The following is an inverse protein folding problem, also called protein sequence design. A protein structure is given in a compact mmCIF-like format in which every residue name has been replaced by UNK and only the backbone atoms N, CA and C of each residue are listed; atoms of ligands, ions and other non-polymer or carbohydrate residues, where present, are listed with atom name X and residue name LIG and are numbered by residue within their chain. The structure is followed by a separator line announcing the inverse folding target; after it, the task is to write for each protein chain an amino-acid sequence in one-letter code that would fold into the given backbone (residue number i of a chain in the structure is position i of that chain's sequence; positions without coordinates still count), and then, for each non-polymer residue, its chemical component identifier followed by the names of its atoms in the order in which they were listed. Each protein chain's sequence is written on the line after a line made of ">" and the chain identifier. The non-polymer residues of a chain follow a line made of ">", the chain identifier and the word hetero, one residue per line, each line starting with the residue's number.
data_IF_998319634622
#
_entry.id   IF_998319634622
#
_cell.length_a   1.000
_cell.length_b   1.000
_cell.length_c   1.000
_cell.angle_alpha   90.00
_cell.angle_beta   90.00
_cell.angle_gamma   90.00
#
_symmetry.space_group_name_H-M   'P 1'
#
loop_
_entity.id
_entity.type
_entity.pdbx_description
1 polymer ?
#
# COMPACT_ATOMS: atom_id res chain seq x y z
N UNK A 1 -11.27 14.24 -13.06
CA UNK A 1 -9.81 14.91 -12.79
C UNK A 1 -9.98 16.33 -14.14
N UNK A 2 -9.85 15.78 -15.34
CA UNK A 2 -10.09 16.59 -16.77
C UNK A 2 -10.91 17.45 -16.23
N UNK A 3 -12.24 16.64 -16.08
CA UNK A 3 -13.27 17.52 -16.42
C UNK A 3 -13.22 18.83 -15.52
N UNK A 4 -12.63 18.60 -14.25
CA UNK A 4 -12.60 19.84 -13.47
C UNK A 4 -11.19 20.86 -13.12
N UNK A 5 -10.45 20.26 -14.61
CA UNK A 5 -9.43 21.32 -15.04
C UNK A 5 -8.51 21.01 -13.40
N UNK A 6 -8.36 20.21 -12.53
CA UNK A 6 -7.08 19.83 -11.13
C UNK A 6 -6.36 19.48 -11.98
N UNK A 7 -5.19 19.52 -11.60
CA UNK A 7 -3.77 18.92 -11.89
C UNK A 7 -3.50 17.89 -10.26
N UNK A 8 -3.68 16.49 -10.28
CA UNK A 8 -3.41 16.21 -8.79
C UNK A 8 -2.36 15.81 -8.45
N UNK A 9 -1.46 16.33 -6.92
CA UNK A 9 -0.34 16.46 -6.94
C UNK A 9 0.02 14.88 -5.51
N UNK A 10 0.66 14.37 -6.45
CA UNK A 10 0.85 13.04 -4.82
C UNK A 10 1.75 13.50 -3.93
N UNK A 11 1.75 13.54 -2.66
CA UNK A 11 2.84 13.40 -1.67
C UNK A 11 2.59 12.25 -0.81
N UNK A 12 3.79 12.21 -0.06
CA UNK A 12 3.96 11.09 0.95
C UNK A 12 4.50 11.49 1.99
N UNK A 13 4.49 11.01 3.27
CA UNK A 13 5.03 11.37 4.64
C UNK A 13 4.62 11.13 5.72
N UNK A 14 5.09 10.46 6.72
CA UNK A 14 5.21 10.42 7.98
C UNK A 14 4.35 10.84 9.39
N UNK A 15 4.11 10.49 10.20
CA UNK A 15 4.09 11.06 11.23
C UNK A 15 5.53 11.35 11.90
N UNK A 16 6.35 10.43 11.69
CA UNK A 16 7.73 10.83 12.04
C UNK A 16 8.39 11.05 11.01
N UNK A 17 7.66 12.08 10.27
CA UNK A 17 8.70 13.15 9.07
C UNK A 17 7.51 14.09 9.07
N UNK A 18 7.00 14.83 10.46
CA UNK A 18 6.50 15.60 10.47
C UNK A 18 5.33 16.28 8.98
N UNK A 19 5.34 15.33 8.38
CA UNK A 19 5.03 15.49 6.96
C UNK A 19 5.23 15.44 5.89
N UNK A 20 5.10 15.74 4.57
CA UNK A 20 5.27 15.01 3.22
C UNK A 20 6.86 15.55 3.53
N UNK A 21 7.37 14.01 2.73
CA UNK A 21 8.60 14.37 2.40
C UNK A 21 8.97 14.25 1.07
N UNK A 22 8.10 13.46 -0.04
CA UNK A 22 8.24 13.43 -0.82
C UNK A 22 7.11 14.44 -1.77
N UNK A 23 7.30 14.77 -3.16
CA UNK A 23 6.34 15.15 -4.24
C UNK A 23 6.24 14.79 -5.55
N UNK A 24 5.02 14.68 -5.96
CA UNK A 24 4.94 14.39 -7.33
C UNK A 24 5.17 15.78 -8.28
N UNK A 25 5.76 15.84 -8.94
CA UNK A 25 6.34 17.01 -10.14
C UNK A 25 5.60 16.78 -11.16
N UNK A 26 4.86 17.26 -11.60
CA UNK A 26 4.51 17.38 -12.95
C UNK A 26 4.94 17.77 -14.18
N UNK A 27 5.94 16.44 -15.23
CA UNK A 27 6.56 17.03 -16.28
C UNK A 27 5.97 17.26 -17.16
N UNK A 28 5.91 18.55 -17.64
CA UNK A 28 5.28 19.09 -18.90
C UNK A 28 5.19 18.23 -20.34
N UNK A 29 6.35 17.24 -20.73
CA UNK A 29 5.88 16.47 -21.44
C UNK A 29 5.30 15.40 -21.17
N UNK A 30 4.42 15.06 -19.95
CA UNK A 30 3.31 13.97 -19.78
C UNK A 30 2.07 14.61 -20.30
N UNK A 31 1.99 15.69 -20.83
CA UNK A 31 0.78 15.96 -21.95
C UNK A 31 0.57 15.57 -23.06
N UNK A 32 2.06 14.79 -23.67
CA UNK A 32 2.06 13.86 -24.98
C UNK A 32 2.19 12.48 -24.47
N UNK A 33 2.48 11.60 -23.29
CA UNK A 33 1.42 10.92 -22.86
C UNK A 33 -0.02 9.87 -23.50
N UNK A 34 0.53 8.58 -23.53
CA UNK A 34 -1.03 8.32 -23.88
C UNK A 34 -1.83 8.37 -21.92
N UNK A 35 -2.42 8.61 -21.80
CA UNK A 35 -4.06 8.92 -20.58
C UNK A 35 -3.03 8.29 -19.74
N UNK A 36 -3.56 6.86 -19.98
CA UNK A 36 -3.14 5.94 -18.90
C UNK A 36 -1.47 5.79 -18.38
N UNK A 37 -0.61 5.87 -19.08
CA UNK A 37 0.84 5.91 -18.90
C UNK A 37 1.16 7.98 -18.20
N UNK A 38 0.56 8.95 -18.35
CA UNK A 38 0.28 9.76 -17.63
C UNK A 38 0.12 9.84 -16.21
N UNK A 39 -1.79 9.58 -16.48
CA UNK A 39 -1.63 9.18 -14.68
C UNK A 39 -1.32 8.14 -13.91
N UNK A 40 -0.39 7.05 -14.68
CA UNK A 40 -0.05 5.73 -13.87
C UNK A 40 1.44 6.75 -13.57
N UNK A 41 2.16 8.13 -14.11
CA UNK A 41 2.99 8.42 -13.23
C UNK A 41 2.71 9.53 -12.52
N UNK A 42 1.47 10.02 -12.48
CA UNK A 42 1.08 11.55 -11.74
C UNK A 42 0.46 10.45 -10.33
N UNK A 43 0.38 8.99 -10.61
CA UNK A 43 0.01 8.25 -9.13
C UNK A 43 1.25 8.13 -8.64
N UNK A 44 2.45 8.33 -8.82
CA UNK A 44 3.35 7.81 -8.07
C UNK A 44 4.13 8.62 -6.83
N UNK A 45 4.52 8.17 -5.75
CA UNK A 45 4.86 9.39 -4.61
C UNK A 45 5.87 10.33 -4.70
N UNK A 46 6.26 10.06 -6.35
CA UNK A 46 7.39 11.13 -6.84
C UNK A 46 9.08 11.32 -6.52
N UNK A 47 9.42 12.09 -5.63
CA UNK A 47 10.77 12.20 -5.54
C UNK A 47 11.07 12.99 -4.08
N UNK A 48 12.11 13.00 -3.44
CA UNK A 48 12.13 13.70 -2.24
C UNK A 48 11.94 15.37 -2.22
N UNK A 49 11.25 15.61 -1.63
CA UNK A 49 11.61 17.45 -1.34
C UNK A 49 12.68 18.23 -1.08
N UNK A 50 12.63 19.65 -1.35
CA UNK A 50 13.79 20.14 -1.24
C UNK A 50 14.36 20.67 0.02
N UNK A 51 13.39 20.06 0.96
CA UNK A 51 13.68 20.21 2.42
C UNK A 51 14.20 19.16 3.09
N UNK A 52 14.23 18.24 2.28
CA UNK A 52 14.42 16.70 2.81
C UNK A 52 15.91 16.16 2.13
N UNK A 53 16.84 15.36 2.79
CA UNK A 53 17.60 14.79 2.34
C UNK A 53 16.84 13.92 1.03
N UNK A 54 17.66 12.91 0.43
CA UNK A 54 17.38 12.00 -0.31
C UNK A 54 16.78 11.07 -0.04
N UNK A 55 15.01 10.41 -0.45
CA UNK A 55 14.49 9.01 -0.37
C UNK A 55 15.83 8.20 -0.63
N UNK A 56 15.52 7.13 0.18
CA UNK A 56 16.34 5.97 -0.61
C UNK A 56 15.36 4.19 -0.40
N UNK A 57 15.79 4.07 -1.30
CA UNK A 57 14.73 2.75 -1.06
C UNK A 57 15.87 1.27 -0.98
N UNK A 58 15.87 0.32 0.06
CA UNK A 58 16.78 -0.55 0.52
C UNK A 58 15.89 -1.56 0.32
N UNK A 59 16.71 -2.82 0.22
CA UNK A 59 16.49 -4.40 0.31
C UNK A 59 16.15 -4.75 1.55
N UNK A 60 14.85 -5.19 1.92
CA UNK A 60 14.16 -5.60 2.90
C UNK A 60 15.17 -7.23 3.64
N UNK A 61 14.99 -7.83 4.63
CA UNK A 61 15.25 -9.16 4.39
C UNK A 61 14.11 -10.31 4.08
N UNK A 62 14.92 -11.26 3.59
CA UNK A 62 14.25 -12.37 2.61
C UNK A 62 13.33 -13.12 3.37
N UNK A 63 14.08 -13.49 4.23
CA UNK A 63 12.77 -14.35 5.38
C UNK A 63 11.51 -13.39 6.40
N UNK A 64 11.51 -11.71 6.28
CA UNK A 64 10.57 -10.96 7.30
C UNK A 64 11.12 -10.17 6.12
N UNK A 65 10.23 -9.51 5.54
CA UNK A 65 10.06 -7.97 5.26
C UNK A 65 9.70 -7.31 6.10
N UNK A 66 9.23 -7.27 6.58
CA UNK A 66 8.22 -6.54 7.84
C UNK A 66 9.29 -6.14 9.17
N UNK A 67 10.37 -6.95 8.70
CA UNK A 67 12.18 -6.94 9.57
C UNK A 67 12.75 -5.46 8.62
N UNK A 68 13.29 -4.42 10.01
CA UNK A 68 13.94 -3.57 9.29
C UNK A 68 15.57 -4.32 8.79
N UNK A 69 16.05 -3.89 8.09
CA UNK A 69 17.24 -4.29 7.22
C UNK A 69 18.44 -3.23 8.40
N UNK A 70 19.25 -3.44 9.20
CA UNK A 70 20.40 -3.32 9.45
C UNK A 70 21.26 -2.31 7.56
N UNK A 71 21.85 -3.66 7.27
CA UNK A 71 22.47 -3.17 6.04
C UNK A 71 21.42 -2.78 4.88
N UNK A 72 21.80 -1.56 5.11
CA UNK A 72 21.50 -0.57 3.71
C UNK A 72 21.30 -0.29 2.46
N UNK A 73 21.72 -1.90 2.00
CA UNK A 73 21.66 -1.99 0.22
C UNK A 73 20.47 -1.48 -0.18
N UNK A 74 20.65 -0.71 -1.09
CA UNK A 74 19.79 -0.03 -1.92
C UNK A 74 19.15 -0.89 -3.44
N UNK A 75 18.03 -0.78 -3.05
CA UNK A 75 17.26 -1.60 -4.77
C UNK A 75 17.78 -0.93 -5.85
N UNK A 76 17.72 -1.92 -7.23
CA UNK A 76 17.86 -1.12 -8.37
C UNK A 76 16.75 0.13 -8.53
N UNK A 77 16.96 0.97 -9.63
CA UNK A 77 16.31 1.73 -9.83
C UNK A 77 15.64 1.48 -11.62
N UNK A 78 14.80 0.20 -11.28
CA UNK A 78 14.58 -0.10 -12.60
C UNK A 78 12.84 -0.47 -12.41
N UNK A 79 12.60 0.15 -11.41
CA UNK A 79 10.66 -0.04 -11.17
C UNK A 79 10.12 -1.20 -11.11
N UNK A 80 11.20 -2.39 -10.71
CA UNK A 80 10.32 -3.59 -10.24
C UNK A 80 11.22 -4.14 -8.82
N UNK A 81 12.64 -4.44 -8.71
CA UNK A 81 12.98 -4.82 -7.78
C UNK A 81 12.32 -4.02 -6.20
N UNK A 82 11.67 -4.43 -5.17
CA UNK A 82 10.77 -4.12 -4.19
C UNK A 82 11.82 -3.55 -2.89
N UNK A 83 11.82 -2.82 -2.19
CA UNK A 83 12.74 -2.74 -0.72
C UNK A 83 11.61 -1.78 0.10
N UNK A 84 12.37 -1.54 0.91
CA UNK A 84 11.55 -0.42 2.06
C UNK A 84 11.86 1.18 1.74
N UNK A 85 10.85 1.71 2.15
CA UNK A 85 11.85 3.07 2.06
C UNK A 85 12.06 3.70 3.27
N UNK A 86 13.49 4.13 3.47
CA UNK A 86 14.14 4.53 4.34
C UNK A 86 14.54 5.99 4.31
N UNK A 87 14.59 6.64 5.17
CA UNK A 87 14.82 7.93 5.17
C UNK A 87 15.98 8.52 6.35
N UNK A 88 16.41 9.74 5.80
CA UNK A 88 17.58 10.72 6.89
C UNK A 88 16.88 12.16 6.66
N UNK A 89 17.10 12.82 7.54
CA UNK A 89 17.55 14.27 7.69
C UNK A 89 17.00 14.83 9.20
N UNK A 90 16.62 15.95 8.89
CA UNK A 90 16.21 17.17 10.02
C UNK A 90 14.54 17.12 10.38
N UNK A 91 14.00 16.48 9.09
CA UNK A 91 12.63 16.41 9.85
C UNK A 91 12.16 14.66 9.86
N UNK A 92 13.17 14.19 10.12
CA UNK A 92 12.88 12.69 10.90
C UNK A 92 12.44 12.91 12.29
N UNK A 93 11.52 12.31 13.10
CA UNK A 93 11.84 12.34 14.25
C UNK A 93 12.48 11.88 15.00
N UNK A 94 13.18 12.22 16.59
CA UNK A 94 14.18 12.00 17.37
C UNK A 94 13.88 10.69 17.47
N UNK A 95 12.21 10.16 18.27
CA UNK A 95 12.28 9.36 19.38
C UNK A 95 11.14 9.15 19.47
N UNK A 96 10.23 7.47 19.86
CA UNK A 96 9.05 7.83 20.65
C UNK A 96 9.21 7.78 21.55
N UNK A 97 8.02 8.73 22.30
CA UNK A 97 8.14 9.00 23.74
C UNK A 97 8.07 7.64 24.67
N UNK A 98 9.41 7.53 25.36
CA UNK A 98 9.07 6.43 26.39
C UNK A 98 9.36 5.10 25.89
N UNK A 99 9.54 5.17 24.37
CA UNK A 99 9.72 3.94 23.85
C UNK A 99 11.07 3.55 23.15
N UNK A 100 12.25 3.19 23.85
CA UNK A 100 13.26 2.88 23.34
C UNK A 100 13.83 1.75 22.65
N UNK A 101 13.03 0.78 22.73
CA UNK A 101 12.64 -0.48 22.06
C UNK A 101 12.51 -0.37 20.37
N UNK A 102 11.30 0.42 20.54
CA UNK A 102 10.55 0.83 19.27
C UNK A 102 11.30 1.97 18.09
N UNK A 103 12.10 2.70 19.29
CA UNK A 103 13.23 4.13 18.74
C UNK A 103 14.10 3.23 18.35
N UNK A 104 14.44 2.14 18.70
CA UNK A 104 15.93 1.59 17.98
C UNK A 104 15.56 0.69 16.49
N UNK A 105 14.60 0.09 16.61
CA UNK A 105 13.48 -0.30 15.35
C UNK A 105 13.71 0.51 14.53
N UNK A 106 12.86 1.90 14.81
CA UNK A 106 12.89 2.41 13.39
C UNK A 106 13.93 3.42 13.44
N UNK A 107 15.24 3.15 13.53
CA UNK A 107 16.19 3.92 13.17
C UNK A 107 17.60 3.41 12.93
N UNK A 108 17.03 1.60 12.91
CA UNK A 108 18.06 0.65 12.44
C UNK A 108 18.65 0.80 11.18
N UNK A 109 20.60 0.44 11.23
CA UNK A 109 21.37 1.50 10.32
C UNK A 109 21.22 2.66 10.60
N UNK A 110 20.85 3.44 11.09
CA UNK A 110 21.21 4.79 11.39
C UNK A 110 20.28 5.76 10.49
N UNK A 111 19.21 5.22 9.96
CA UNK A 111 17.93 5.49 9.09
C UNK A 111 16.62 4.95 9.73
N UNK A 112 15.49 6.16 9.49
CA UNK A 112 14.31 6.20 9.66
C UNK A 112 13.63 5.13 8.69
N UNK A 113 13.12 3.89 9.36
CA UNK A 113 12.79 2.78 8.61
C UNK A 113 10.79 2.93 8.58
N UNK A 114 10.58 3.05 7.18
CA UNK A 114 8.98 3.56 7.38
C UNK A 114 8.34 2.30 7.46
N UNK A 115 8.68 1.17 6.92
CA UNK A 115 7.60 0.03 7.05
C UNK A 115 6.64 0.15 5.49
N UNK A 116 7.16 0.73 4.79
CA UNK A 116 6.30 0.94 3.23
C UNK A 116 7.51 0.35 2.59
N UNK A 117 6.64 -0.57 1.64
CA UNK A 117 7.62 -1.12 0.12
C UNK A 117 7.36 -0.41 -1.12
N UNK A 118 8.03 -0.35 -1.94
CA UNK A 118 8.58 0.50 -2.68
C UNK A 118 9.40 0.15 -3.94
N UNK A 119 9.16 0.39 -5.38
CA UNK A 119 9.79 0.56 -6.39
C UNK A 119 10.56 2.02 -6.61
N UNK A 120 11.82 1.38 -7.33
CA UNK A 120 12.35 2.74 -7.57
C UNK A 120 12.41 2.89 -9.31
N UNK A 121 11.91 3.80 -9.34
CA UNK A 121 12.08 3.90 -10.69
C UNK A 121 13.05 4.72 -11.69
N UNK A 122 13.62 4.57 -12.75
CA UNK A 122 14.68 5.14 -13.28
C UNK A 122 14.45 6.16 -13.68
N UNK A 123 13.61 6.91 -13.63
CA UNK A 123 13.70 8.53 -13.64
C UNK A 123 13.73 9.14 -12.11
N UNK A 124 14.18 7.97 -11.14
CA UNK A 124 14.63 8.86 -9.66
C UNK A 124 12.87 8.65 -8.92
N UNK A 125 12.02 8.34 -9.71
CA UNK A 125 10.53 8.74 -8.32
C UNK A 125 10.42 7.36 -7.75
N UNK A 126 9.81 7.34 -6.83
CA UNK A 126 9.35 6.31 -6.22
C UNK A 126 7.86 6.10 -6.36
N UNK A 127 7.33 4.69 -6.48
CA UNK A 127 5.99 4.12 -6.27
C UNK A 127 5.93 3.35 -4.98
N UNK A 128 5.25 3.44 -4.04
CA UNK A 128 4.60 2.84 -3.08
C UNK A 128 3.71 1.49 -3.80
N UNK A 129 3.91 0.66 -3.21
CA UNK A 129 3.31 -0.69 -3.04
C UNK A 129 2.40 -1.23 -1.95
N UNK A 130 2.78 -1.30 -1.11
CA UNK A 130 2.39 -1.19 0.43
C UNK A 130 2.76 -1.27 1.61
N UNK A 131 2.54 -1.53 2.73
CA UNK A 131 3.33 -1.70 3.61
C UNK A 131 3.94 -2.93 3.95
N UNK A 132 4.69 -3.33 4.57
CA UNK A 132 5.80 -4.23 4.52
C UNK A 132 4.53 -5.30 5.58
N UNK A 133 3.87 -5.20 6.29
CA UNK A 133 2.92 -6.38 7.14
C UNK A 133 1.11 -6.32 6.38
N UNK A 134 1.17 -5.65 5.00
CA UNK A 134 -0.02 -5.70 4.86
C UNK A 134 0.30 -6.32 3.39
N UNK A 135 1.61 -6.89 2.75
CA UNK A 135 2.05 -7.55 1.65
C UNK A 135 1.32 -8.92 1.95
N UNK A 136 0.80 -9.38 1.41
CA UNK A 136 0.34 -11.07 1.02
C UNK A 136 1.06 -11.71 0.72
N UNK A 137 1.95 -12.75 1.37
CA UNK A 137 2.91 -13.74 0.58
C UNK A 137 2.03 -15.06 0.42
N UNK A 138 1.61 -14.74 -1.18
CA UNK A 138 0.98 -16.35 -1.88
C UNK A 138 2.03 -16.72 -2.75
N UNK A 139 2.62 -18.27 -2.71
CA UNK A 139 3.12 -19.09 -2.98
C UNK A 139 4.51 -18.25 -3.01
N UNK A 140 5.48 -17.89 -2.28
CA UNK A 140 6.65 -16.96 -2.99
C UNK A 140 6.65 -15.64 -3.59
N UNK A 141 5.17 -15.31 -3.71
CA UNK A 141 4.73 -13.87 -4.69
C UNK A 141 4.44 -13.36 -3.77
N UNK A 142 4.92 -12.09 -3.90
CA UNK A 142 4.14 -10.79 -3.31
C UNK A 142 3.04 -10.18 -4.10
N UNK A 143 1.69 -10.43 -3.47
CA UNK A 143 0.75 -9.00 -3.39
C UNK A 143 0.26 -8.10 -2.76
N UNK A 144 0.39 -6.97 -3.37
CA UNK A 144 0.22 -6.16 -2.88
C UNK A 144 -1.63 -5.82 -2.57
N UNK A 145 -1.71 -5.78 -1.07
CA UNK A 145 -2.80 -5.67 -0.76
C UNK A 145 -3.79 -4.16 -1.56
N UNK A 146 -3.20 -3.28 -1.37
CA UNK A 146 -3.37 -2.01 -1.96
C UNK A 146 -3.86 -2.01 -3.40
N UNK A 147 -3.23 -2.61 -4.18
CA UNK A 147 -3.39 -2.81 -5.67
C UNK A 147 -4.83 -3.89 -6.02
N UNK A 148 -5.06 -4.88 -5.18
CA UNK A 148 -5.81 -5.51 -4.86
C UNK A 148 -7.16 -4.68 -4.17
N UNK A 149 -7.48 -3.70 -3.35
CA UNK A 149 -8.11 -3.37 -3.34
C UNK A 149 -8.70 -2.14 -4.06
N UNK A 150 -7.25 -1.34 -5.08
CA UNK A 150 -8.15 -0.51 -6.24
C UNK A 150 -8.51 -0.99 -7.42
N UNK A 151 -8.35 -2.39 -7.06
CA UNK A 151 -9.18 -3.07 -8.51
C UNK A 151 -10.28 -3.44 -8.38
N UNK A 152 -10.32 -3.77 -6.93
CA UNK A 152 -12.07 -4.34 -6.26
C UNK A 152 -12.89 -2.99 -6.84
N UNK A 153 -12.83 -1.88 -6.42
CA UNK A 153 -13.46 -0.53 -6.08
C UNK A 153 -13.77 -0.02 -7.47
N UNK A 154 -13.06 -0.83 -8.67
CA UNK A 154 -13.59 -0.44 -10.54
C UNK A 154 -15.00 -1.74 -10.32
N UNK A 155 -15.26 -2.53 -9.63
CA UNK A 155 -16.73 -2.96 -9.72
C UNK A 155 -17.70 -1.79 -9.81
N UNK A 156 -18.76 -2.09 -10.37
CA UNK A 156 -19.58 -0.56 -10.12
C UNK A 156 -20.38 -0.44 -8.96
N UNK A 157 -20.49 -1.84 -8.49
CA UNK A 157 -21.58 -1.70 -7.21
C UNK A 157 -20.71 -1.59 -5.79
N UNK A 158 -19.10 -1.81 -5.65
CA UNK A 158 -18.28 -1.91 -4.58
C UNK A 158 -18.34 -0.54 -4.27
N UNK A 159 -18.30 0.00 -2.97
CA UNK A 159 -17.72 1.60 -2.61
C UNK A 159 -16.34 1.48 -1.83
N UNK A 160 -16.12 0.49 -1.02
CA UNK A 160 -14.80 1.07 -0.66
C UNK A 160 -14.52 -1.08 -0.75
N UNK A 161 -12.86 -1.23 -0.44
CA UNK A 161 -12.62 -2.64 -0.14
C UNK A 161 -11.27 -2.31 0.80
N UNK A 162 -10.78 -3.74 1.25
CA UNK A 162 -9.76 -3.89 2.25
C UNK A 162 -9.54 -4.95 2.60
N UNK A 163 -8.39 -5.17 2.26
CA UNK A 163 -7.60 -6.63 1.80
C UNK A 163 -6.57 -7.25 3.09
N UNK A 164 -6.62 -8.31 3.45
CA UNK A 164 -5.88 -8.93 4.76
C UNK A 164 -5.20 -10.50 4.10
N UNK A 165 -4.25 -10.96 4.96
CA UNK A 165 -3.68 -12.13 4.26
C UNK A 165 -4.42 -12.94 5.60
N UNK A 166 -5.00 -13.74 4.80
CA UNK A 166 -5.28 -15.42 5.84
C UNK A 166 -4.06 -16.38 5.40
N UNK A 167 -4.29 -17.35 6.57
CA UNK A 167 -3.44 -18.36 6.34
C UNK A 167 -4.10 -19.59 5.59
N UNK A 168 -3.28 -19.65 4.63
CA UNK A 168 -3.58 -20.89 3.34
C UNK A 168 -2.44 -22.23 3.87
N UNK A 169 -3.17 -23.61 3.98
CA UNK A 169 -2.11 -24.88 3.81
C UNK A 169 -1.21 -25.08 2.77
N UNK A 170 -1.62 -24.55 1.68
CA UNK A 170 -1.19 -24.29 0.35
C UNK A 170 0.13 -23.64 0.24
N UNK A 171 -0.36 -22.10 0.27
CA UNK A 171 0.07 -21.13 -0.34
C UNK A 171 1.20 -20.33 0.73
N UNK A 172 0.59 -20.40 1.93
CA UNK A 172 1.12 -20.19 2.82
C UNK A 172 0.29 -19.03 3.29
N UNK A 173 -0.14 -17.93 2.29
CA UNK A 173 -1.30 -16.88 2.63
C UNK A 173 -2.04 -16.99 1.40
N UNK A 174 -3.42 -16.74 1.72
CA UNK A 174 -4.12 -16.08 0.77
C UNK A 174 -4.77 -14.86 0.72
N UNK A 175 -5.36 -14.12 -0.35
CA UNK A 175 -6.06 -12.56 0.07
C UNK A 175 -7.38 -13.17 0.75
N UNK A 176 -7.83 -12.22 1.40
CA UNK A 176 -9.27 -12.06 2.03
C UNK A 176 -9.65 -10.76 1.95
N UNK A 177 -10.78 -10.29 0.90
CA UNK A 177 -11.08 -9.41 0.67
C UNK A 177 -12.54 -8.87 2.02
N UNK A 178 -12.51 -7.55 2.24
CA UNK A 178 -13.82 -7.08 3.08
C UNK A 178 -14.36 -5.83 1.91
N UNK A 179 -15.43 -6.01 1.70
CA UNK A 179 -16.08 -4.71 0.80
C UNK A 179 -17.61 -3.97 1.41
N UNK A 180 -17.30 -2.85 1.16
CA UNK A 180 -19.19 -2.29 1.71
C UNK A 180 -19.78 -2.14 0.43
N UNK A 181 -20.89 -1.79 -0.34
CA UNK A 181 -21.74 -2.21 -1.38
C UNK A 181 -22.10 -0.17 -1.56
N UNK A 182 -21.96 0.38 -2.96
CA UNK A 182 -22.84 1.69 -2.81
C UNK A 182 -24.48 1.49 -2.26
N UNK A 183 -24.41 2.90 -2.05
CA UNK A 183 -26.32 3.12 -1.52
C UNK A 183 -26.94 2.47 -2.58
N UNK A 184 -28.45 1.82 -1.99
CA UNK A 184 -28.90 1.05 -2.85
C UNK A 184 -28.86 -0.39 -3.60
N UNK A 185 -27.45 -0.71 -3.00
CA UNK A 185 -27.15 -2.00 -3.95
C UNK A 185 -27.14 -3.13 -2.40
N UNK A 186 -27.62 -2.50 -1.37
CA UNK A 186 -27.60 -3.48 -0.01
C UNK A 186 -28.08 -5.03 -0.55
N UNK A 187 -27.70 -6.28 0.16
CA UNK A 187 -27.90 -7.50 0.09
C UNK A 187 -28.38 -7.80 -1.50
N UNK A 188 -27.28 -7.02 -2.56
CA UNK A 188 -27.71 -7.24 -4.17
C UNK A 188 -26.25 -8.08 -4.65
N UNK A 189 -25.08 -7.92 -3.84
CA UNK A 189 -23.77 -8.33 -4.46
C UNK A 189 -23.70 -9.35 -3.25
N UNK A 190 -23.37 -10.46 -3.45
CA UNK A 190 -22.47 -11.36 -2.71
C UNK A 190 -20.83 -11.42 -2.75
N UNK A 191 -20.29 -11.75 -1.62
CA UNK A 191 -19.01 -12.69 -1.77
C UNK A 191 -18.31 -13.14 -3.58
N UNK A 192 -19.40 -14.32 -3.38
CA UNK A 192 -18.91 -15.47 -4.55
C UNK A 192 -18.94 -14.83 -5.49
N UNK A 193 -20.07 -13.86 -6.33
CA UNK A 193 -20.30 -12.79 -7.36
C UNK A 193 -19.07 -12.02 -7.55
N UNK A 194 -18.53 -11.80 -6.76
CA UNK A 194 -17.26 -10.72 -6.30
C UNK A 194 -15.95 -11.63 -6.86
N UNK A 195 -15.77 -12.43 -6.31
CA UNK A 195 -14.85 -14.01 -6.34
C UNK A 195 -14.92 -13.73 -8.00
N UNK A 196 -15.97 -14.24 -8.77
CA UNK A 196 -15.94 -14.65 -10.55
C UNK A 196 -15.72 -13.25 -10.61
N UNK A 197 -16.07 -12.46 -10.62
CA UNK A 197 -15.75 -11.05 -11.43
C UNK A 197 -14.33 -10.81 -11.20
N UNK A 198 -13.75 -10.89 -10.35
CA UNK A 198 -12.27 -10.27 -10.37
C UNK A 198 -11.32 -12.19 -11.00
N UNK A 199 -11.95 -13.28 -10.73
CA UNK A 199 -11.60 -14.18 -11.57
C UNK A 199 -11.40 -13.61 -13.06
N UNK A 200 -12.13 -12.81 -13.32
CA UNK A 200 -12.55 -12.48 -15.24
C UNK A 200 -11.63 -11.46 -15.50
N UNK A 201 -11.30 -10.55 -14.59
CA UNK A 201 -10.73 -9.29 -15.21
C UNK A 201 -9.13 -9.25 -15.46
N UNK A 202 -8.68 -8.79 -16.44
CA UNK A 202 -7.56 -8.24 -16.94
C UNK A 202 -6.83 -7.68 -15.98
N UNK A 203 -5.45 -8.24 -15.80
CA UNK A 203 -4.68 -7.44 -14.89
C UNK A 203 -4.35 -8.04 -13.46
N UNK A 204 -5.67 -9.21 -13.00
CA UNK A 204 -5.10 -10.26 -12.11
C UNK A 204 -4.92 -11.54 -12.54
N UNK A 205 -3.81 -11.90 -11.60
CA UNK A 205 -3.22 -13.04 -11.94
C UNK A 205 -4.22 -14.32 -11.10
N UNK A 206 -4.42 -15.32 -11.36
CA UNK A 206 -5.53 -16.21 -10.15
C UNK A 206 -4.59 -16.61 -8.68
N UNK A 207 -3.88 -16.41 -8.66
CA UNK A 207 -3.15 -16.13 -7.05
C UNK A 207 -3.93 -14.96 -6.14
N UNK A 208 -3.87 -13.64 -7.06
CA UNK A 208 -4.19 -12.21 -6.49
C UNK A 208 -5.86 -12.55 -6.66
N UNK A 209 -6.53 -13.50 -6.68
CA UNK A 209 -7.82 -13.24 -6.42
C UNK A 209 -8.33 -13.55 -4.63
N UNK A 210 -9.01 -12.78 -4.37
CA UNK A 210 -9.42 -13.67 -3.05
C UNK A 210 -9.80 -14.40 -2.51
N UNK A 211 -9.25 -15.30 -1.78
CA UNK A 211 -9.57 -16.37 -1.69
C UNK A 211 -11.25 -16.51 -0.74
N UNK A 212 -11.49 -15.14 -0.46
CA UNK A 212 -12.81 -15.02 0.52
C UNK A 212 -13.57 -13.64 0.52
N UNK A 213 -14.39 -13.16 0.41
CA UNK A 213 -15.08 -11.91 0.38
C UNK A 213 -16.05 -11.91 1.38
N UNK A 214 -16.02 -10.73 2.16
CA UNK A 214 -17.13 -10.32 3.15
C UNK A 214 -17.88 -9.22 2.88
N UNK A 215 -18.90 -8.79 2.73
CA UNK A 215 -19.72 -7.72 2.42
C UNK A 215 -19.92 -7.28 3.90
N UNK A 216 -20.06 -6.06 4.46
CA UNK A 216 -20.27 -5.57 5.71
C UNK A 216 -20.94 -3.99 4.87
N UNK A 217 -21.42 -3.82 6.14
CA UNK A 217 -22.10 -2.59 5.94
C UNK A 217 -21.17 -1.53 5.96
N UNK A 218 -20.08 -1.28 6.93
CA UNK A 218 -18.94 -0.45 7.39
C UNK A 218 -17.55 -0.88 7.39
N UNK A 219 -16.56 -0.62 6.80
CA UNK A 219 -15.57 -1.12 7.08
C UNK A 219 -15.07 0.18 8.54
N UNK A 220 -14.11 -0.56 9.55
CA UNK A 220 -13.32 0.01 10.32
C UNK A 220 -11.97 0.95 10.19
N UNK A 221 -12.42 2.32 10.53
CA UNK A 221 -11.90 3.48 10.10
C UNK A 221 -11.20 3.87 11.52
N UNK A 222 -10.15 4.58 11.57
CA UNK A 222 -9.95 5.51 12.61
C UNK A 222 -10.28 6.82 12.63
N UNK A 223 -10.79 7.39 13.78
CA UNK A 223 -11.45 9.23 13.74
C UNK A 223 -10.55 9.90 12.45
N UNK A 224 -9.88 9.60 11.50
CA UNK A 224 -9.32 10.50 10.57
C UNK A 224 -9.72 9.95 9.20
N UNK A 225 -10.67 8.59 9.32
CA UNK A 225 -10.62 8.18 7.67
C UNK A 225 -10.32 6.85 7.90
N UNK A 226 -8.73 6.55 8.15
CA UNK A 226 -7.92 5.51 7.44
C UNK A 226 -8.57 4.07 8.40
N UNK A 227 -8.52 3.32 7.04
CA UNK A 227 -8.86 1.98 7.17
C UNK A 227 -7.83 1.03 8.46
N UNK A 228 -8.61 0.39 9.57
CA UNK A 228 -8.04 -0.29 11.07
C UNK A 228 -7.90 -1.63 10.26
N UNK A 229 -6.93 -2.06 9.36
CA UNK A 229 -6.65 -3.27 8.61
C UNK A 229 -6.15 -4.49 10.05
N UNK A 230 -5.74 -3.79 10.92
CA UNK A 230 -5.24 -4.65 12.11
C UNK A 230 -6.70 -4.91 12.93
N UNK A 231 -7.85 -4.55 12.64
CA UNK A 231 -8.88 -5.26 13.04
C UNK A 231 -9.54 -6.24 11.96
N UNK A 232 -9.34 -5.80 11.01
CA UNK A 232 -9.99 -6.92 9.60
C UNK A 232 -9.19 -7.88 9.84
N UNK A 233 -7.68 -7.74 10.19
CA UNK A 233 -6.95 -9.09 10.42
C UNK A 233 -7.25 -10.34 11.52
N UNK A 234 -7.61 -9.42 12.58
CA UNK A 234 -8.24 -9.87 13.61
C UNK A 234 -9.68 -11.03 13.65
N UNK A 235 -10.42 -10.11 12.45
CA UNK A 235 -11.64 -10.67 12.05
C UNK A 235 -11.77 -11.72 11.25
N UNK A 236 -10.81 -11.55 10.47
CA UNK A 236 -10.16 -12.26 9.67
C UNK A 236 -9.68 -13.82 10.22
N UNK A 237 -9.14 -13.67 11.29
CA UNK A 237 -8.58 -15.10 12.56
C UNK A 237 -9.68 -15.46 13.02
N UNK A 238 -11.31 -15.05 13.48
CA UNK A 238 -12.21 -15.41 14.13
C UNK A 238 -12.15 -14.73 15.35
N UNK A 239 -11.59 -13.31 15.21
CA UNK A 239 -11.96 -12.27 16.49
C UNK A 239 -13.24 -12.06 16.60
N UNK A 240 -13.31 -11.65 17.83
CA UNK A 240 -14.90 -10.80 18.34
C UNK A 240 -14.71 -9.55 17.13
N UNK A 241 -16.37 -9.77 16.85
CA UNK A 241 -16.96 -8.10 16.42
C UNK A 241 -17.59 -7.72 17.44
N UNK A 242 -16.94 -6.67 18.25
CA UNK A 242 -17.44 -5.37 18.78
C UNK A 242 -18.47 -4.48 18.10
N UNK A 243 -19.05 -4.67 18.04
CA UNK A 243 -20.37 -4.24 17.00
C UNK A 243 -21.03 -2.43 17.87
#
# INVERSE_FOLDING_TARGET
>A
MENLNLNPVHVYGLTETYGPITKGYFKPFWNDLEVKEKYGRMARQGHGSVASLPVRIVRTKEDDPDEPSGDLIEVKRDGKEIGEIILNGNLCAKEYYKNPEATRKLFLGGALHTGDLAVWHPDGAIQILDRAKDIIISGGENISSLALESLLVTHPDILEAACVAIPDEQWGERPKAFITVKSGKEGQLTGEEVIDWAKNRSGISRFMVPREVEVLDELPKTSTGKLRKNILRDWAKGGKRDV
#
